data_IF_914184861061
#
_entry.id   IF_914184861061
#
_cell.length_a   1.000
_cell.length_b   1.000
_cell.length_c   1.000
_cell.angle_alpha   90.00
_cell.angle_beta   90.00
_cell.angle_gamma   90.00
#
_symmetry.space_group_name_H-M   'P 1'
#
loop_
_entity.id
_entity.type
_entity.pdbx_description
1 polymer ?
#
# COMPACT_ATOMS: atom_id res chain seq x y z
N UNK A 1 -5.29 9.52 0.28
CA UNK A 1 -6.71 9.33 0.34
C UNK A 1 -7.37 9.82 1.59
N UNK A 2 -6.59 10.27 3.19
CA UNK A 2 -6.93 10.55 4.03
C UNK A 2 -7.89 11.20 3.56
N UNK A 3 -8.72 11.16 5.18
CA UNK A 3 -8.88 10.65 5.83
C UNK A 3 -9.69 8.99 6.17
N UNK A 4 -9.92 9.12 4.61
CA UNK A 4 -10.81 7.46 4.69
C UNK A 4 -9.80 6.05 5.61
N UNK A 5 -8.59 6.06 4.99
CA UNK A 5 -8.04 4.65 5.73
C UNK A 5 -7.86 4.91 7.35
N UNK A 6 -7.53 6.46 8.05
CA UNK A 6 -7.75 6.46 9.05
C UNK A 6 -8.88 6.55 9.75
N UNK A 7 -10.00 6.50 9.16
CA UNK A 7 -11.25 6.24 10.34
C UNK A 7 -11.54 5.03 10.02
N UNK A 8 -11.46 4.44 9.55
CA UNK A 8 -11.39 2.92 9.11
C UNK A 8 -10.83 2.27 10.27
N UNK A 9 -9.63 2.54 10.10
CA UNK A 9 -8.44 1.86 11.50
C UNK A 9 -8.98 2.13 12.54
N UNK A 10 -9.69 3.53 12.83
CA UNK A 10 -10.40 3.54 14.46
C UNK A 10 -11.61 2.93 14.16
N UNK A 11 -12.98 2.87 13.53
CA UNK A 11 -13.74 2.26 13.88
C UNK A 11 -13.72 0.63 14.14
N UNK A 12 -12.66 0.40 13.22
CA UNK A 12 -12.42 -1.09 13.51
C UNK A 12 -11.07 -1.66 14.39
N UNK A 13 -10.64 -0.40 15.38
CA UNK A 13 -9.44 -0.49 16.04
C UNK A 13 -8.33 -1.34 15.95
N UNK A 14 -8.05 -1.41 14.39
CA UNK A 14 -7.21 -1.60 14.03
C UNK A 14 -5.69 -1.10 13.83
N UNK A 15 -4.78 -1.95 12.93
CA UNK A 15 -3.95 -1.00 12.46
C UNK A 15 -3.49 -0.64 11.74
N UNK A 16 -2.98 0.37 11.24
CA UNK A 16 -2.90 1.17 9.75
C UNK A 16 -1.46 1.34 9.62
N UNK A 17 -1.01 1.01 8.32
CA UNK A 17 -0.12 0.62 7.59
C UNK A 17 -0.36 1.71 6.71
N UNK A 18 1.54 2.32 6.07
CA UNK A 18 1.02 2.70 4.15
C UNK A 18 2.21 2.31 4.00
N UNK A 19 2.49 1.44 2.92
CA UNK A 19 3.52 1.62 1.71
C UNK A 19 3.84 2.50 0.43
N UNK A 20 4.48 2.83 0.28
CA UNK A 20 5.15 3.96 -0.90
C UNK A 20 5.51 3.05 -1.91
N UNK A 21 5.25 2.86 -2.99
CA UNK A 21 5.50 1.97 -4.17
C UNK A 21 6.70 2.58 -5.09
N UNK A 22 7.75 2.00 -4.93
CA UNK A 22 8.96 2.63 -6.00
C UNK A 22 9.19 3.70 -7.22
N UNK A 23 9.90 4.89 -6.39
CA UNK A 23 9.44 6.58 -7.17
C UNK A 23 7.86 6.99 -6.75
N UNK A 24 6.65 6.23 -6.49
CA UNK A 24 5.98 7.44 -6.15
C UNK A 24 6.20 8.14 -4.88
N UNK A 25 5.34 9.28 -5.22
CA UNK A 25 5.49 10.69 -4.24
C UNK A 25 6.79 11.35 -4.41
N UNK A 26 7.78 10.87 -4.92
CA UNK A 26 9.36 11.01 -5.16
C UNK A 26 9.94 12.05 -5.90
N UNK A 27 8.97 12.45 -7.26
CA UNK A 27 8.86 13.62 -8.39
C UNK A 27 8.96 12.35 -9.29
N UNK A 28 9.24 13.42 -10.54
CA UNK A 28 9.41 12.82 -12.23
C UNK A 28 10.35 11.60 -12.50
N UNK A 29 11.79 12.02 -11.58
CA UNK A 29 13.05 11.38 -11.93
C UNK A 29 13.05 10.16 -11.12
N UNK A 30 12.50 10.03 -9.83
CA UNK A 30 12.01 9.30 -8.91
C UNK A 30 11.38 8.01 -9.54
N UNK A 31 10.52 8.33 -10.19
CA UNK A 31 9.10 7.52 -11.22
C UNK A 31 10.08 6.43 -12.33
N UNK A 32 11.09 7.22 -12.59
CA UNK A 32 11.88 6.51 -13.92
C UNK A 32 12.33 5.00 -13.34
N UNK A 33 12.38 5.17 -11.96
CA UNK A 33 12.97 3.81 -11.05
C UNK A 33 11.83 2.75 -10.81
N UNK A 34 10.25 3.23 -11.20
CA UNK A 34 9.34 2.23 -10.99
C UNK A 34 9.53 1.22 -12.11
N UNK A 35 9.00 0.66 -11.70
CA UNK A 35 9.06 -1.11 -12.10
C UNK A 35 7.78 -2.22 -12.40
N UNK A 36 7.36 -3.02 -12.87
CA UNK A 36 6.06 -3.56 -12.61
C UNK A 36 6.59 -4.66 -11.53
N UNK A 37 7.65 -5.46 -11.66
CA UNK A 37 8.31 -6.19 -10.55
C UNK A 37 8.83 -5.10 -9.25
N UNK A 38 9.25 -4.24 -9.18
CA UNK A 38 9.91 -2.96 -8.10
C UNK A 38 8.08 -2.96 -6.94
N UNK A 39 7.22 -2.94 -8.03
CA UNK A 39 5.92 -2.67 -7.55
C UNK A 39 5.15 -3.64 -6.68
N UNK A 40 5.10 -4.78 -7.36
CA UNK A 40 4.86 -5.81 -7.05
C UNK A 40 5.41 -6.79 -5.50
N UNK A 41 7.07 -6.44 -5.49
CA UNK A 41 7.70 -6.73 -4.36
C UNK A 41 6.69 -5.42 -3.28
N UNK A 42 7.04 -4.13 -3.44
CA UNK A 42 6.93 -3.03 -2.57
C UNK A 42 5.28 -3.61 -2.35
N UNK A 43 4.45 -4.51 -2.74
CA UNK A 43 3.72 -4.78 -2.41
C UNK A 43 3.13 -6.30 -1.52
N UNK A 44 3.88 -6.72 -2.04
CA UNK A 44 4.33 -8.13 -0.95
C UNK A 44 4.45 -8.38 -0.23
N UNK A 45 5.86 -6.80 -0.08
CA UNK A 45 6.30 -6.71 1.69
C UNK A 45 5.34 -6.26 2.63
N UNK A 46 4.15 -5.08 1.90
CA UNK A 46 3.39 -4.40 2.79
C UNK A 46 2.66 -5.82 2.70
N UNK A 47 1.89 -6.35 2.26
CA UNK A 47 1.07 -7.72 2.80
C UNK A 47 2.04 -8.35 3.78
N UNK A 48 3.18 -8.63 3.49
CA UNK A 48 3.92 -9.33 4.73
C UNK A 48 3.67 -8.60 6.01
N UNK A 49 4.02 -7.14 6.02
CA UNK A 49 3.72 -6.63 7.41
C UNK A 49 2.68 -6.40 7.85
N UNK A 50 1.56 -6.36 6.74
CA UNK A 50 0.35 -6.55 7.17
C UNK A 50 -0.28 -7.87 8.22
N UNK A 51 -0.38 -8.86 7.82
CA UNK A 51 -0.28 -10.12 8.29
C UNK A 51 0.63 -10.51 10.06
N UNK A 52 1.90 -9.98 9.65
CA UNK A 52 2.91 -9.44 10.58
C UNK A 52 2.32 -8.73 12.35
N UNK A 53 1.69 -7.73 11.94
CA UNK A 53 0.78 -6.73 12.73
C UNK A 53 -0.43 -7.18 12.84
N UNK A 54 -1.31 -7.62 12.44
CA UNK A 54 -2.52 -8.02 12.47
C UNK A 54 -3.22 -9.35 11.91
N UNK A 55 -4.33 -10.22 12.49
CA UNK A 55 -4.89 -11.12 11.99
C UNK A 55 -5.53 -11.20 10.80
N UNK A 56 -5.88 -10.09 10.13
CA UNK A 56 -7.06 -10.03 8.94
C UNK A 56 -6.16 -8.88 8.45
N UNK A 57 -6.09 -9.03 7.03
CA UNK A 57 -5.47 -7.72 6.12
C UNK A 57 -6.37 -6.96 5.53
N UNK A 58 -6.90 -5.66 4.50
CA UNK A 58 -7.83 -5.06 5.07
C UNK A 58 -6.98 -4.02 3.72
N UNK A 59 -6.96 -4.36 2.38
CA UNK A 59 -6.16 -3.51 1.25
C UNK A 59 -6.80 -2.47 1.03
N UNK A 60 -6.58 -1.03 1.11
CA UNK A 60 -7.37 -0.03 0.70
C UNK A 60 -6.05 0.65 -0.38
N UNK A 61 -6.65 0.57 -1.77
CA UNK A 61 -5.35 1.15 -2.56
C UNK A 61 -6.59 1.66 -4.11
N UNK A 62 -6.33 2.21 -4.85
CA UNK A 62 -6.47 3.46 -6.39
C UNK A 62 -5.43 3.15 -7.05
N UNK A 63 -6.12 3.03 -8.19
CA UNK A 63 -5.10 3.61 -9.20
C UNK A 63 -4.03 2.50 -9.48
N UNK A 64 -2.76 2.35 -9.72
CA UNK A 64 -1.79 1.90 -9.51
C UNK A 64 -1.79 0.57 -8.50
N UNK A 65 -2.17 1.27 -7.03
CA UNK A 65 -2.16 0.13 -5.78
C UNK A 65 -3.57 -1.05 -6.55
N UNK A 66 -4.21 -0.05 -6.72
CA UNK A 66 -5.43 -1.12 -6.80
C UNK A 66 -5.50 -1.87 -8.02
N UNK A 67 -5.12 -1.56 -9.24
CA UNK A 67 -4.68 -3.05 -10.52
C UNK A 67 -3.63 -3.80 -9.86
N UNK A 68 -3.03 -3.85 -8.39
CA UNK A 68 -2.06 -4.71 -8.35
C UNK A 68 -2.80 -4.99 -7.30
N UNK A 69 -3.69 -4.61 -6.65
CA UNK A 69 -4.14 -5.37 -5.50
C UNK A 69 -5.22 -6.38 -6.06
N UNK A 70 -5.40 -6.40 -7.49
CA UNK A 70 -6.53 -6.99 -7.72
C UNK A 70 -5.99 -8.16 -9.10
N UNK A 71 -4.28 -8.04 -9.32
CA UNK A 71 -3.76 -8.72 -10.20
C UNK A 71 -3.99 -10.50 -9.38
#
# INVERSE_FOLDING_TARGET
VRPLPDEVADQLDANLYYTRLTGHGQGGAAMADGSVNAWINDYEEALAIGRAIGDKVIVIATSTGGSLAAW
#
